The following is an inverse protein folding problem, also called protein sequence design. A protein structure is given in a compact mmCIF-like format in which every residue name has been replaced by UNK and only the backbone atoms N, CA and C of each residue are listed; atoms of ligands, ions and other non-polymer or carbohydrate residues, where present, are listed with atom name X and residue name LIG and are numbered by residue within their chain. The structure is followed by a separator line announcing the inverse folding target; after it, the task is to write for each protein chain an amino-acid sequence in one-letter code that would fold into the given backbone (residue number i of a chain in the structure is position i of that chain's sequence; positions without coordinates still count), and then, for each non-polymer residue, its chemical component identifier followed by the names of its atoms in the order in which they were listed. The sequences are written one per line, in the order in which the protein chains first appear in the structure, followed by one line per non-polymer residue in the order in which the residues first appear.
data_IF_814450330483
#
_entry.id   IF_814450330483
#
_cell.length_a   1.000
_cell.length_b   1.000
_cell.length_c   1.000
_cell.angle_alpha   90.00
_cell.angle_beta   90.00
_cell.angle_gamma   90.00
#
_symmetry.space_group_name_H-M   'P 1'
#
loop_
_entity.id
_entity.type
_entity.pdbx_description
1 polymer ?
#
# COMPACT_ATOMS: atom_id res chain seq x y z
N UNK A 1 1.14 -13.27 -11.59
CA UNK A 1 0.05 -13.02 -11.45
C UNK A 1 -0.64 -11.76 -12.47
N UNK A 2 -1.26 -11.74 -12.76
CA UNK A 2 -2.15 -10.38 -13.77
C UNK A 2 -1.56 -9.58 -13.23
N UNK A 3 -0.76 -8.14 -14.06
CA UNK A 3 -0.14 -6.91 -13.65
C UNK A 3 -1.54 -6.21 -12.55
N UNK A 4 -2.87 -6.49 -13.68
CA UNK A 4 -4.09 -5.89 -13.05
C UNK A 4 -4.21 -6.29 -11.57
N UNK A 5 -4.22 -7.52 -10.82
CA UNK A 5 -4.29 -8.00 -9.59
C UNK A 5 -2.89 -7.59 -8.88
N UNK A 6 -2.16 -7.26 -8.99
CA UNK A 6 -1.18 -6.87 -8.56
C UNK A 6 -1.41 -5.56 -8.03
N UNK A 7 -1.38 -4.03 -9.44
CA UNK A 7 -2.10 -2.93 -8.98
C UNK A 7 -3.02 -2.87 -8.04
N UNK A 8 -4.48 -3.69 -8.24
CA UNK A 8 -5.88 -3.95 -7.12
C UNK A 8 -5.33 -4.14 -6.18
N UNK A 9 -3.91 -4.91 -5.69
CA UNK A 9 -4.04 -5.55 -4.15
C UNK A 9 -2.70 -4.25 -3.58
N UNK A 10 -2.36 -3.33 -4.19
CA UNK A 10 -1.66 -2.62 -4.10
C UNK A 10 -2.36 -1.07 -3.52
N UNK A 11 -3.46 -1.20 -4.70
CA UNK A 11 -4.34 -0.02 -4.33
C UNK A 11 -5.11 -0.27 -3.02
N UNK A 12 -5.76 -1.86 -3.13
CA UNK A 12 -6.34 -1.94 -1.90
C UNK A 12 -5.58 -1.57 -0.24
N UNK A 13 -4.14 -1.91 -0.35
CA UNK A 13 -3.51 -1.83 0.81
C UNK A 13 -3.40 -0.49 1.12
N UNK A 14 -2.75 0.41 0.02
CA UNK A 14 -2.52 2.00 0.26
C UNK A 14 -3.82 2.03 1.12
N UNK A 15 -5.19 1.59 0.20
CA UNK A 15 -6.75 2.45 1.10
C UNK A 15 -6.91 1.69 2.48
N UNK A 16 -6.67 0.49 2.75
CA UNK A 16 -6.41 0.13 3.58
C UNK A 16 -5.95 0.65 4.87
N UNK A 17 -4.56 0.91 4.47
CA UNK A 17 -3.25 1.54 5.40
C UNK A 17 -3.89 3.03 5.82
N UNK A 18 -4.44 3.53 4.85
CA UNK A 18 -4.59 5.20 5.04
C UNK A 18 -5.86 5.07 6.26
N UNK A 19 -6.81 4.23 5.84
CA UNK A 19 -8.14 4.19 6.98
C UNK A 19 -7.41 3.85 8.21
N UNK A 20 -7.20 2.76 7.82
CA UNK A 20 -6.46 1.98 9.56
C UNK A 20 -5.85 3.56 10.61
N UNK A 21 -4.72 4.17 9.49
CA UNK A 21 -4.29 5.19 10.58
C UNK A 21 -4.78 6.18 11.02
N UNK A 22 -5.96 6.83 10.26
CA UNK A 22 -6.55 7.66 9.95
C UNK A 22 -7.43 7.18 11.60
N UNK A 23 -8.23 6.12 11.73
CA UNK A 23 -9.11 5.69 12.57
C UNK A 23 -7.93 5.73 13.67
N UNK A 24 -6.71 4.87 13.95
CA UNK A 24 -5.67 4.82 14.80
C UNK A 24 -5.34 6.02 15.62
N UNK A 25 -4.88 7.07 14.73
CA UNK A 25 -4.84 7.95 15.48
C UNK A 25 -6.03 9.30 15.91
N UNK A 26 -7.22 9.27 15.54
CA UNK A 26 -8.55 9.75 15.93
C UNK A 26 -8.62 10.71 15.91
N UNK A 27 -7.92 11.61 15.02
CA UNK A 27 -7.69 12.69 14.06
C UNK A 27 -7.97 12.85 12.77
N UNK A 28 -9.20 13.49 12.38
CA UNK A 28 -9.41 13.65 11.27
C UNK A 28 -8.85 14.73 10.14
N UNK A 29 -7.73 15.47 10.33
CA UNK A 29 -7.87 16.71 10.38
C UNK A 29 -6.99 16.35 8.67
N UNK A 30 -7.64 17.49 8.15
CA UNK A 30 -6.84 17.52 6.58
C UNK A 30 -5.13 17.37 6.45
N UNK A 31 -4.67 17.61 7.64
CA UNK A 31 -2.82 17.13 7.78
C UNK A 31 -2.77 16.07 7.97
N UNK A 32 -3.50 15.40 9.50
CA UNK A 32 -3.54 13.86 9.35
C UNK A 32 -3.44 13.37 8.06
N UNK A 33 -4.72 13.40 6.86
CA UNK A 33 -5.11 12.49 6.30
C UNK A 33 -4.11 12.86 4.68
N UNK A 34 -2.96 14.04 4.35
CA UNK A 34 -2.08 14.33 3.73
C UNK A 34 -0.98 13.48 4.32
N UNK A 35 -0.56 13.62 5.70
CA UNK A 35 0.46 12.53 6.48
C UNK A 35 0.25 11.21 6.14
N UNK A 36 -0.50 10.44 6.30
CA UNK A 36 -1.50 9.20 6.37
C UNK A 36 -0.99 8.54 5.08
N UNK A 37 -1.70 9.46 4.62
CA UNK A 37 -1.86 9.55 2.56
C UNK A 37 -0.03 9.54 2.36
N UNK A 38 0.45 10.19 2.55
CA UNK A 38 2.22 10.23 1.95
C UNK A 38 2.63 8.72 2.63
N UNK A 39 2.53 8.65 3.86
CA UNK A 39 3.00 7.00 4.40
C UNK A 39 2.63 5.86 3.70
N UNK A 40 1.13 5.90 3.53
CA UNK A 40 0.45 4.82 3.01
C UNK A 40 1.13 4.76 1.23
N UNK A 41 1.22 5.92 0.83
CA UNK A 41 2.04 5.55 -0.63
C UNK A 41 3.09 5.15 -0.75
N UNK A 42 3.98 5.49 0.09
CA UNK A 42 5.30 4.58 0.83
C UNK A 42 5.45 3.56 0.79
N UNK A 43 4.55 3.34 2.00
CA UNK A 43 3.86 1.77 1.70
C UNK A 43 3.52 0.83 0.90
N UNK A 44 2.95 1.43 -0.20
CA UNK A 44 2.19 0.49 -1.09
C UNK A 44 3.58 0.57 -2.09
N UNK A 45 4.36 1.95 -2.27
CA UNK A 45 5.53 1.27 -3.08
C UNK A 45 6.52 0.17 -2.75
N UNK A 46 6.63 0.14 -1.53
CA UNK A 46 7.62 -0.92 -0.62
C UNK A 46 6.84 -2.45 -0.72
N UNK A 47 5.41 -2.60 -0.56
CA UNK A 47 5.16 -3.53 -0.77
C UNK A 47 4.84 -4.38 -2.04
N UNK A 48 4.57 -2.72 -3.32
CA UNK A 48 4.48 -3.52 -4.52
C UNK A 48 6.19 -3.82 -4.77
N UNK A 49 7.03 -3.44 -4.29
CA UNK A 49 8.28 -3.69 -4.80
C UNK A 49 8.49 -4.93 -4.40
N UNK A 50 8.10 -5.39 -3.20
CA UNK A 50 8.32 -6.89 -2.68
C UNK A 50 7.45 -7.66 -2.85
N UNK A 51 6.37 -7.79 -3.31
CA UNK A 51 5.11 -8.30 -4.39
C UNK A 51 6.18 -8.91 -5.73
N UNK A 52 6.36 -7.68 -6.74
CA UNK A 52 7.31 -7.79 -7.70
C UNK A 52 7.98 -8.65 -7.69
N UNK A 53 9.28 -8.56 -6.25
CA UNK A 53 10.54 -9.11 -6.13
C UNK A 53 10.27 -10.88 -5.89
N UNK A 54 9.02 -11.24 -4.81
CA UNK A 54 8.66 -12.25 -4.87
C UNK A 54 7.92 -12.98 -6.33
N UNK A 55 7.68 -12.48 -7.26
CA UNK A 55 7.06 -13.04 -8.41
C UNK A 55 8.00 -13.22 -9.26
N UNK A 56 9.51 -12.28 -9.19
CA UNK A 56 10.27 -12.97 -10.29
C UNK A 56 11.22 -14.08 -9.44
N UNK A 57 11.64 -14.04 -8.42
CA UNK A 57 11.78 -15.44 -7.77
C UNK A 57 11.23 -16.72 -7.46
N UNK A 58 9.43 -16.68 -7.41
CA UNK A 58 8.65 -17.53 -7.73
C UNK A 58 8.60 -18.26 -8.92
N UNK A 59 9.28 -17.46 -10.15
CA UNK A 59 9.47 -18.11 -11.50
C UNK A 59 10.91 -18.46 -11.99
N UNK A 60 11.75 -17.98 -10.62
CA UNK A 60 12.98 -19.10 -10.44
C UNK A 60 13.37 -20.34 -10.16
N UNK A 61 12.37 -20.56 -9.81
CA UNK A 61 12.29 -22.17 -9.36
C UNK A 61 11.44 -22.76 -9.75
#
# INVERSE_FOLDING_TARGET
MDKKKLISQIIAAIVLYTIISVILEKEYSMETWMNEGKEALIFGAIFGLLMWFRERFRKSE
#
